data_IF_062237852588
#
_entry.id   IF_062237852588
#
_cell.length_a   1.000
_cell.length_b   1.000
_cell.length_c   1.000
_cell.angle_alpha   90.00
_cell.angle_beta   90.00
_cell.angle_gamma   90.00
#
_symmetry.space_group_name_H-M   'P 1'
#
loop_
_entity.id
_entity.type
_entity.pdbx_description
1 polymer ?
#
# COMPACT_ATOMS: atom_id res chain seq x y z
N UNK A 1 4.28 9.13 12.06
CA UNK A 1 4.29 10.67 12.64
C UNK A 1 5.42 11.17 13.39
N UNK A 2 6.09 12.28 12.73
CA UNK A 2 7.46 12.86 13.38
C UNK A 2 7.05 13.61 14.90
N UNK A 3 7.15 13.33 15.96
CA UNK A 3 6.82 13.91 16.86
C UNK A 3 7.21 15.21 17.58
N UNK A 4 9.05 15.07 17.32
CA UNK A 4 9.87 15.88 17.60
C UNK A 4 8.56 17.44 16.50
N UNK A 5 8.38 17.08 15.13
CA UNK A 5 8.25 18.53 14.34
C UNK A 5 6.37 18.90 14.84
N UNK A 6 6.11 18.09 15.20
CA UNK A 6 4.89 18.38 15.79
C UNK A 6 4.45 19.70 16.46
N UNK A 7 5.42 19.33 17.86
CA UNK A 7 5.18 20.65 18.75
C UNK A 7 5.46 22.04 18.30
N UNK A 8 7.13 21.83 17.16
CA UNK A 8 7.29 23.47 17.08
C UNK A 8 6.53 23.95 16.37
N UNK A 9 5.80 23.00 14.99
CA UNK A 9 4.67 23.61 14.10
C UNK A 9 3.66 24.22 15.16
N UNK A 10 2.59 22.88 15.89
CA UNK A 10 1.58 23.62 16.98
C UNK A 10 2.14 24.84 17.57
N UNK A 11 3.34 24.99 18.80
CA UNK A 11 3.98 26.21 19.20
C UNK A 11 4.14 27.42 18.27
N UNK A 12 4.31 27.21 17.22
CA UNK A 12 4.63 28.45 16.36
C UNK A 12 3.07 29.50 15.81
N UNK A 13 2.37 28.03 15.40
CA UNK A 13 0.80 28.46 15.52
C UNK A 13 0.24 29.34 16.39
N UNK A 14 0.16 28.83 17.61
CA UNK A 14 0.01 29.23 19.06
C UNK A 14 0.82 30.39 19.32
N UNK A 15 1.89 30.69 19.01
CA UNK A 15 2.38 31.66 19.06
C UNK A 15 2.20 32.90 18.24
N UNK A 16 1.82 32.70 17.01
CA UNK A 16 1.43 33.97 16.11
C UNK A 16 -0.36 34.20 16.19
N UNK A 17 -1.18 33.00 16.58
CA UNK A 17 -2.36 33.31 17.12
C UNK A 17 -2.60 34.18 18.49
N UNK A 18 -2.03 33.83 19.02
CA UNK A 18 -1.81 33.99 20.66
C UNK A 18 -1.21 35.63 20.31
N UNK A 19 -0.29 35.92 19.75
CA UNK A 19 0.23 37.32 19.68
C UNK A 19 -0.87 38.70 18.71
N UNK A 20 -1.93 37.90 17.81
CA UNK A 20 -2.89 38.32 17.27
C UNK A 20 -3.89 38.67 17.89
N UNK A 21 -4.07 37.79 19.07
CA UNK A 21 -5.35 37.69 19.82
C UNK A 21 -4.75 38.93 20.96
N UNK A 22 -4.04 38.95 21.51
CA UNK A 22 -3.58 39.80 22.87
C UNK A 22 -3.17 41.22 21.98
N UNK A 23 -2.48 41.82 20.63
CA UNK A 23 -2.92 43.15 19.79
C UNK A 23 -4.65 43.35 20.18
N UNK A 24 -5.48 42.36 19.98
CA UNK A 24 -7.09 42.57 19.58
C UNK A 24 -7.32 42.79 21.15
N UNK A 25 -7.04 42.15 22.48
CA UNK A 25 -7.28 42.51 23.45
C UNK A 25 -7.17 43.45 24.04
N UNK A 26 -5.86 43.94 23.99
CA UNK A 26 -5.10 45.21 24.71
C UNK A 26 -5.04 46.23 24.15
N UNK A 27 -4.74 46.84 22.80
CA UNK A 27 -5.32 47.39 21.38
C UNK A 27 -6.26 47.75 20.78
N UNK A 28 -7.55 48.40 21.65
CA UNK A 28 -8.76 48.80 21.17
C UNK A 28 -8.68 49.99 20.04
N UNK A 29 -7.85 50.51 19.94
CA UNK A 29 -7.92 51.43 18.49
C UNK A 29 -7.47 50.40 17.47
N UNK A 30 -6.22 49.66 17.03
CA UNK A 30 -6.03 48.83 16.25
C UNK A 30 -7.51 47.83 15.83
N UNK A 31 -8.24 47.43 16.95
CA UNK A 31 -9.81 46.70 17.25
C UNK A 31 -10.73 47.12 16.15
N UNK A 32 -10.76 48.30 16.51
CA UNK A 32 -11.89 49.43 15.97
C UNK A 32 -11.68 49.32 14.76
N UNK A 33 -10.38 50.33 13.86
CA UNK A 33 -9.88 50.13 12.97
C UNK A 33 -10.39 48.79 11.67
N UNK A 34 -9.73 47.86 12.44
CA UNK A 34 -9.60 46.56 12.36
C UNK A 34 -11.14 46.18 11.73
N UNK A 35 -11.79 46.28 12.47
CA UNK A 35 -13.76 46.14 12.57
C UNK A 35 -13.94 46.77 11.55
N UNK A 36 -13.61 47.92 11.29
CA UNK A 36 -14.28 48.84 10.79
C UNK A 36 -13.72 48.77 9.05
N UNK A 37 -12.70 48.32 9.15
CA UNK A 37 -11.82 48.28 7.36
C UNK A 37 -13.07 46.84 6.74
N UNK A 38 -12.78 45.87 7.35
CA UNK A 38 -13.81 45.02 7.70
C UNK A 38 -15.36 45.10 7.14
N UNK A 39 -16.12 45.64 7.64
CA UNK A 39 -17.67 45.98 7.42
C UNK A 39 -17.52 46.72 6.45
N UNK A 40 -16.85 47.89 5.97
CA UNK A 40 -17.38 48.98 5.47
C UNK A 40 -16.69 48.11 3.30
N UNK A 41 -15.59 47.13 3.70
CA UNK A 41 -15.09 46.59 2.28
C UNK A 41 -15.42 45.02 2.31
N UNK A 42 -16.71 44.12 2.70
CA UNK A 42 -16.65 42.75 2.42
C UNK A 42 -16.42 42.05 1.67
N UNK A 43 -17.04 42.87 0.05
CA UNK A 43 -16.29 41.92 -0.90
C UNK A 43 -14.97 41.59 -1.01
N UNK A 44 -13.83 42.81 -0.92
CA UNK A 44 -12.56 42.59 -0.68
C UNK A 44 -12.17 41.13 0.37
N UNK A 45 -12.65 41.59 1.44
CA UNK A 45 -12.23 40.44 2.36
C UNK A 45 -12.92 38.70 2.27
N UNK A 46 -13.80 39.00 1.83
CA UNK A 46 -14.74 37.38 0.78
C UNK A 46 -13.93 36.67 -0.12
N UNK A 47 -13.17 37.64 -0.84
CA UNK A 47 -12.48 37.23 -1.97
C UNK A 47 -10.71 36.48 -1.48
N UNK A 48 -10.37 37.37 -0.43
CA UNK A 48 -8.97 37.16 0.35
C UNK A 48 -9.22 36.05 1.12
N UNK A 49 -10.79 35.87 1.54
CA UNK A 49 -11.00 34.55 2.55
C UNK A 49 -11.10 32.98 1.20
N UNK A 50 -11.87 33.20 0.32
CA UNK A 50 -12.15 32.47 -0.20
C UNK A 50 -11.12 31.91 -1.51
N UNK A 51 -9.57 32.87 -1.46
CA UNK A 51 -8.16 33.00 -2.54
C UNK A 51 -7.45 31.85 -1.20
N UNK A 52 -7.69 32.44 -0.12
CA UNK A 52 -6.50 31.42 0.59
C UNK A 52 -7.45 30.42 1.06
N UNK A 53 -8.64 29.92 1.15
CA UNK A 53 -9.15 28.69 1.80
C UNK A 53 -8.82 27.94 0.38
N UNK A 54 -9.45 28.41 -0.95
CA UNK A 54 -9.15 27.43 -2.23
C UNK A 54 -7.75 27.13 -2.42
N UNK A 55 -6.46 27.93 -1.94
CA UNK A 55 -5.07 27.30 -1.79
C UNK A 55 -4.99 26.36 -1.06
N UNK A 56 -5.43 26.60 0.32
CA UNK A 56 -5.16 25.37 1.22
C UNK A 56 -6.36 24.08 1.03
N UNK A 57 -6.81 24.28 0.38
CA UNK A 57 -7.92 23.40 -0.14
C UNK A 57 -7.14 22.53 -1.17
N UNK A 58 -6.59 23.28 -2.51
CA UNK A 58 -5.66 22.84 -3.30
C UNK A 58 -4.71 22.02 -2.55
N UNK A 59 -3.71 22.71 -1.55
CA UNK A 59 -2.70 21.85 -1.02
C UNK A 59 -3.29 20.60 -0.75
N UNK A 60 -4.11 20.58 0.59
CA UNK A 60 -4.65 19.14 1.04
C UNK A 60 -5.30 18.23 -0.24
N UNK A 61 -5.83 18.19 -0.73
CA UNK A 61 -6.55 18.07 -1.81
C UNK A 61 -5.07 16.66 -2.94
N UNK A 62 -3.83 17.70 -2.95
CA UNK A 62 -3.23 17.38 -3.46
C UNK A 62 -2.52 16.36 -2.99
N UNK A 63 -2.80 16.24 -1.68
CA UNK A 63 -1.83 15.63 -0.48
C UNK A 63 -2.79 14.40 -0.13
N UNK A 64 -3.77 14.72 -0.22
CA UNK A 64 -4.78 13.67 0.05
C UNK A 64 -4.76 12.35 -1.25
N UNK A 65 -4.81 13.09 -2.34
CA UNK A 65 -4.71 12.09 -3.53
C UNK A 65 -3.38 11.59 -3.67
N UNK A 66 -2.15 12.24 -3.10
CA UNK A 66 -0.81 11.26 -3.17
C UNK A 66 -0.89 10.31 -2.20
N UNK A 67 -1.72 10.23 -1.52
CA UNK A 67 -1.61 9.39 -0.15
C UNK A 67 -2.38 8.55 -0.75
N UNK A 68 -3.28 8.58 -1.60
CA UNK A 68 -4.69 7.71 -2.39
C UNK A 68 -4.01 6.98 -3.08
N UNK A 69 -2.87 7.31 -3.83
CA UNK A 69 -2.73 7.33 -5.51
C UNK A 69 -1.25 5.89 -4.93
N UNK A 70 -0.31 6.34 -3.76
CA UNK A 70 0.62 6.06 -3.00
C UNK A 70 -0.02 4.31 -2.62
N UNK A 71 -0.91 4.29 -2.07
CA UNK A 71 -1.77 3.63 -1.19
C UNK A 71 -2.26 2.33 -2.17
N UNK A 72 -2.83 2.85 -3.44
CA UNK A 72 -3.38 2.25 -4.37
C UNK A 72 -2.17 1.20 -5.37
N UNK A 73 -1.06 2.11 -5.64
CA UNK A 73 0.24 1.64 -6.13
C UNK A 73 0.53 0.05 -5.57
N UNK A 74 1.07 0.39 -3.86
CA UNK A 74 1.35 -0.02 -3.18
C UNK A 74 0.70 -1.50 -2.89
N UNK A 75 -0.82 -1.10 -2.69
CA UNK A 75 -1.84 -2.12 -2.83
C UNK A 75 -1.92 -3.58 -4.46
N UNK A 76 -1.76 -2.59 -5.60
CA UNK A 76 -1.78 -3.26 -6.52
C UNK A 76 -0.26 -4.12 -6.93
N UNK A 77 0.71 -3.84 -6.13
CA UNK A 77 2.49 -4.29 -5.86
C UNK A 77 1.98 -5.75 -4.56
N UNK A 78 0.90 -5.51 -3.53
CA UNK A 78 0.61 -6.68 -2.70
C UNK A 78 -0.39 -7.96 -3.12
N UNK A 79 -1.28 -7.16 -4.46
CA UNK A 79 -2.30 -8.42 -4.92
C UNK A 79 -1.59 -9.26 -6.26
N UNK A 80 -0.66 -8.15 -7.13
CA UNK A 80 0.00 -8.95 -8.24
C UNK A 80 1.21 -10.57 -7.45
N UNK A 81 2.50 -9.32 -6.61
CA UNK A 81 3.45 -10.27 -5.99
C UNK A 81 3.42 -10.80 -4.76
N UNK A 82 1.91 -10.98 -4.24
CA UNK A 82 1.85 -11.44 -3.02
C UNK A 82 2.77 -10.82 -2.14
N UNK A 83 2.83 -12.04 -0.76
CA UNK A 83 3.75 -12.03 0.00
C UNK A 83 5.44 -12.61 -0.32
N UNK A 84 5.91 -12.68 -1.58
CA UNK A 84 6.78 -13.23 -2.26
C UNK A 84 7.95 -11.74 -2.13
N UNK A 85 8.87 -11.86 -1.25
CA UNK A 85 9.68 -10.94 -0.95
C UNK A 85 11.29 -10.94 -1.83
N UNK A 86 11.44 -12.25 -2.54
CA UNK A 86 12.18 -12.69 -2.84
C UNK A 86 11.74 -14.08 -4.04
N UNK A 87 12.12 -14.01 -5.33
CA UNK A 87 11.91 -14.72 -6.35
C UNK A 87 13.38 -15.26 -6.99
N UNK A 88 14.22 -16.69 -6.93
CA UNK A 88 15.00 -17.09 -7.44
C UNK A 88 14.36 -17.63 -8.80
N UNK A 89 14.42 -17.60 -9.93
CA UNK A 89 14.69 -18.09 -10.84
C UNK A 89 15.49 -19.23 -11.36
N UNK A 90 15.58 -20.44 -12.12
CA UNK A 90 16.92 -20.88 -12.58
C UNK A 90 16.70 -21.59 -13.52
N UNK A 91 17.50 -21.06 -14.70
CA UNK A 91 16.74 -21.62 -16.30
C UNK A 91 17.06 -22.80 -16.39
N UNK A 92 17.14 -23.80 -15.63
CA UNK A 92 17.58 -25.09 -15.96
C UNK A 92 16.90 -26.30 -14.83
N UNK A 93 15.97 -27.15 -14.76
CA UNK A 93 15.44 -27.82 -13.96
C UNK A 93 16.79 -28.59 -12.77
N UNK A 94 17.31 -29.14 -13.28
CA UNK A 94 19.11 -29.42 -12.48
C UNK A 94 19.46 -28.64 -11.85
N UNK A 95 19.59 -26.99 -12.40
CA UNK A 95 20.28 -25.98 -11.39
C UNK A 95 18.87 -25.33 -10.35
N UNK A 96 17.35 -25.60 -10.54
CA UNK A 96 16.69 -25.85 -9.77
C UNK A 96 16.54 -26.42 -8.70
N UNK A 97 16.82 -27.65 -8.89
CA UNK A 97 17.30 -28.73 -7.88
C UNK A 97 18.52 -28.43 -7.22
N UNK A 98 19.36 -27.99 -7.66
CA UNK A 98 20.49 -27.52 -6.71
C UNK A 98 20.23 -26.35 -5.71
N UNK A 99 19.67 -25.27 -6.39
CA UNK A 99 19.08 -24.23 -5.78
C UNK A 99 18.67 -24.18 -4.65
N UNK A 100 17.63 -25.29 -4.52
CA UNK A 100 16.21 -25.96 -3.98
C UNK A 100 17.40 -26.26 -2.74
N UNK A 101 18.06 -27.41 -2.68
CA UNK A 101 18.92 -27.95 -1.93
C UNK A 101 19.40 -27.24 -1.33
N UNK A 102 19.97 -25.67 -2.00
CA UNK A 102 21.31 -25.26 -1.24
C UNK A 102 20.46 -24.24 0.21
N UNK A 103 18.68 -23.71 -0.53
CA UNK A 103 17.92 -23.44 -0.06
C UNK A 103 17.09 -23.97 1.17
N UNK A 104 17.08 -25.30 1.07
CA UNK A 104 17.03 -26.02 1.96
C UNK A 104 16.60 -25.66 3.61
N UNK A 105 17.90 -25.29 3.64
CA UNK A 105 17.85 -25.35 5.43
C UNK A 105 17.15 -23.95 5.95
N UNK A 106 17.00 -23.07 4.51
CA UNK A 106 16.61 -21.74 5.23
C UNK A 106 15.09 -22.61 6.00
N UNK A 107 14.27 -23.07 5.34
CA UNK A 107 13.13 -23.51 6.05
C UNK A 107 12.58 -23.74 7.28
N UNK A 108 14.12 -24.26 8.30
CA UNK A 108 13.77 -24.33 9.64
C UNK A 108 14.43 -23.05 10.46
N UNK A 109 14.91 -21.88 9.52
CA UNK A 109 14.71 -20.09 10.05
C UNK A 109 13.77 -19.79 10.52
N UNK A 110 13.64 -19.14 11.74
CA UNK A 110 12.54 -17.96 12.20
C UNK A 110 12.19 -16.65 11.71
N UNK A 111 13.69 -16.55 10.67
CA UNK A 111 13.65 -15.38 9.75
C UNK A 111 12.58 -15.68 8.52
N UNK A 112 12.30 -17.34 7.96
CA UNK A 112 11.74 -17.31 6.83
C UNK A 112 10.31 -17.58 7.09
N UNK A 113 9.13 -17.26 6.58
CA UNK A 113 7.70 -17.19 6.79
C UNK A 113 7.65 -18.45 5.71
N UNK A 114 8.17 -18.18 4.67
CA UNK A 114 7.86 -19.70 3.64
C UNK A 114 8.94 -19.93 2.50
N UNK A 115 8.99 -20.86 2.12
CA UNK A 115 9.35 -21.17 1.28
C UNK A 115 8.70 -22.13 -0.18
N UNK A 116 8.44 -21.39 -0.95
CA UNK A 116 8.00 -22.07 -1.82
C UNK A 116 8.44 -22.78 -3.42
N UNK A 117 9.04 -23.95 -3.75
CA UNK A 117 9.13 -24.23 -5.05
C UNK A 117 8.17 -24.55 -5.72
N UNK A 118 8.74 -24.10 -6.97
CA UNK A 118 7.92 -24.16 -8.01
C UNK A 118 8.56 -24.54 -10.04
N UNK A 119 8.30 -25.62 -10.09
CA UNK A 119 8.65 -25.76 -11.12
C UNK A 119 7.37 -26.21 -12.39
N UNK A 120 7.55 -25.32 -13.34
CA UNK A 120 7.46 -25.82 -14.62
C UNK A 120 7.60 -26.35 -16.12
N UNK A 121 7.22 -27.03 -16.87
CA UNK A 121 7.46 -27.61 -17.98
C UNK A 121 6.62 -27.36 -18.87
N UNK A 122 6.47 -28.30 -19.77
CA UNK A 122 5.81 -28.31 -21.22
C UNK A 122 5.54 -29.67 -21.41
N UNK A 123 4.64 -30.30 -21.17
CA UNK A 123 4.44 -32.15 -21.31
C UNK A 123 3.40 -32.06 -22.35
N UNK A 124 3.53 -33.34 -22.81
CA UNK A 124 2.11 -33.96 -23.85
C UNK A 124 1.09 -34.21 -22.76
N UNK A 125 -0.42 -34.17 -23.03
CA UNK A 125 -1.41 -34.48 -22.47
C UNK A 125 -2.34 -35.36 -23.58
N UNK A 126 -2.94 -36.65 -22.99
CA UNK A 126 -4.26 -37.27 -23.56
C UNK A 126 -5.37 -37.56 -22.71
N UNK A 127 -6.27 -36.91 -23.48
CA UNK A 127 -7.32 -37.52 -22.74
C UNK A 127 -8.67 -38.55 -23.92
N UNK A 128 -8.38 -39.55 -23.53
CA UNK A 128 -9.26 -40.34 -24.86
C UNK A 128 -8.97 -40.19 -25.78
N UNK A 129 -9.57 -39.81 -27.07
CA UNK A 129 -8.62 -39.77 -28.31
C UNK A 129 -8.35 -38.53 -28.69
N UNK A 130 -8.25 -37.30 -27.60
CA UNK A 130 -7.95 -36.32 -28.12
C UNK A 130 -6.54 -35.85 -27.36
N UNK A 131 -5.48 -35.86 -28.12
CA UNK A 131 -3.99 -35.78 -27.45
C UNK A 131 -3.76 -34.17 -27.57
N UNK A 132 -3.18 -33.29 -26.56
CA UNK A 132 -2.53 -32.06 -27.06
C UNK A 132 -1.19 -32.38 -26.46
N UNK A 133 -0.48 -31.68 -27.23
CA UNK A 133 0.65 -31.91 -27.79
C UNK A 133 1.54 -30.72 -26.96
N UNK A 134 1.31 -29.58 -26.29
CA UNK A 134 2.09 -28.94 -25.56
C UNK A 134 0.87 -28.24 -24.78
N UNK A 135 0.88 -28.62 -23.16
CA UNK A 135 0.34 -28.47 -22.12
C UNK A 135 1.51 -28.25 -21.38
N UNK A 136 1.40 -26.92 -20.50
CA UNK A 136 2.22 -26.13 -19.89
C UNK A 136 2.24 -27.22 -18.38
N UNK A 137 2.76 -27.98 -18.01
CA UNK A 137 2.51 -28.25 -16.38
C UNK A 137 2.90 -27.55 -15.52
N UNK A 138 2.41 -27.19 -14.23
CA UNK A 138 3.08 -26.61 -12.98
C UNK A 138 2.94 -27.95 -11.84
N UNK A 139 4.49 -28.13 -11.84
CA UNK A 139 4.17 -28.99 -10.24
C UNK A 139 3.90 -28.25 -9.40
N UNK A 140 3.83 -27.96 -8.21
CA UNK A 140 3.94 -27.56 -6.94
C UNK A 140 3.93 -28.25 -5.55
N UNK A 141 4.69 -28.62 -4.67
CA UNK A 141 4.58 -28.78 -3.16
C UNK A 141 3.53 -28.40 -2.88
N UNK A 142 1.90 -29.14 -2.74
CA UNK A 142 0.73 -29.15 -2.44
C UNK A 142 1.15 -28.81 -0.90
N UNK A 143 1.48 -29.76 0.28
CA UNK A 143 1.98 -29.56 1.36
C UNK A 143 2.74 -28.25 1.56
N UNK A 144 3.87 -27.53 1.18
CA UNK A 144 4.19 -26.35 1.12
C UNK A 144 3.34 -25.58 0.86
N UNK A 145 2.42 -25.68 -0.22
CA UNK A 145 1.43 -24.92 -0.60
C UNK A 145 0.71 -24.45 0.82
N UNK A 146 -0.15 -25.59 1.54
CA UNK A 146 -0.69 -25.45 2.56
C UNK A 146 -0.41 -24.81 3.77
N UNK A 147 0.61 -24.48 4.17
CA UNK A 147 1.49 -23.79 4.97
C UNK A 147 1.06 -22.30 5.08
N UNK A 148 1.40 -21.84 3.28
CA UNK A 148 1.43 -20.70 3.03
C UNK A 148 -0.44 -20.47 2.59
N UNK A 149 -1.30 -21.24 2.69
CA UNK A 149 -2.42 -21.02 2.15
C UNK A 149 -3.09 -20.64 3.82
N UNK A 150 -2.66 -21.05 5.29
CA UNK A 150 -3.20 -21.61 6.32
C UNK A 150 -2.88 -20.28 6.90
N UNK A 151 -1.97 -19.30 6.49
CA UNK A 151 -1.24 -17.92 7.31
C UNK A 151 -2.04 -16.74 6.25
N UNK A 152 -2.62 -16.92 5.03
CA UNK A 152 -3.34 -16.04 4.29
C UNK A 152 -4.73 -16.16 4.71
N UNK A 153 -5.81 -17.18 5.33
CA UNK A 153 -6.80 -17.32 6.27
C UNK A 153 -6.91 -16.66 7.23
N UNK A 154 -5.53 -16.91 8.39
CA UNK A 154 -5.19 -16.46 9.81
C UNK A 154 -5.46 -14.36 9.49
N UNK A 155 -4.90 -14.37 8.17
CA UNK A 155 -4.91 -12.98 7.70
C UNK A 155 -6.23 -12.00 7.15
N UNK A 156 -7.23 -12.79 7.20
CA UNK A 156 -8.87 -11.67 6.78
C UNK A 156 -8.59 -12.12 5.19
N UNK A 157 -7.23 -12.54 4.04
CA UNK A 157 -7.36 -12.62 2.86
C UNK A 157 -8.70 -12.95 2.36
N UNK A 158 -9.52 -12.68 2.05
CA UNK A 158 -10.82 -13.51 1.25
C UNK A 158 -10.13 -14.80 0.52
N UNK A 159 -10.74 -16.38 0.18
CA UNK A 159 -10.06 -16.82 -0.34
C UNK A 159 -10.38 -17.16 -2.19
N UNK A 160 -9.41 -16.80 -2.59
CA UNK A 160 -9.70 -16.55 -3.72
C UNK A 160 -11.19 -18.14 -4.60
N UNK A 161 -11.69 -18.32 -5.45
CA UNK A 161 -12.87 -19.30 -5.95
C UNK A 161 -11.76 -20.28 -5.59
N UNK A 162 -12.30 -21.64 -5.31
CA UNK A 162 -11.59 -22.88 -5.67
C UNK A 162 -12.28 -23.26 -6.43
N UNK A 163 -11.73 -23.63 -7.90
CA UNK A 163 -11.45 -24.08 -8.66
C UNK A 163 -10.75 -25.40 -9.11
N UNK A 164 -11.43 -26.48 -7.84
CA UNK A 164 -11.06 -27.80 -7.74
C UNK A 164 -11.63 -28.38 -9.10
N UNK A 165 -10.32 -28.39 -10.31
CA UNK A 165 -10.58 -29.33 -10.97
C UNK A 165 -9.95 -30.54 -10.80
N UNK A 166 -10.35 -31.49 -10.06
CA UNK A 166 -10.25 -33.19 -9.62
C UNK A 166 -11.89 -33.39 -10.28
N UNK A 167 -11.81 -34.07 -11.61
CA UNK A 167 -11.98 -35.05 -12.28
C UNK A 167 -11.88 -35.91 -12.87
N UNK A 168 -11.29 -36.88 -12.05
CA UNK A 168 -11.16 -38.41 -12.88
C UNK A 168 -12.70 -38.60 -12.74
N UNK A 169 -12.44 -39.57 -13.89
CA UNK A 169 -13.70 -40.30 -15.15
C UNK A 169 -13.78 -40.47 -16.19
#
# INVERSE_FOLDING_TARGET
MYPELTWPLVGAFAAVAGFVLFLLAFRPVLRRLAVRQVSRRPAELVLVIVGSMLGTALIVASLTVGDSLNRSVRQSAYDTLGQIDERVTAPTAAIGDQVAARLGPLRADRRVDGLLTVRSGYAAASTGTRAEPRVQALEIDFLQADRHRADRSALGAHPLPSHRLLRAG
#
